data_IF_592770228791
#
_entry.id   IF_592770228791
#
_cell.length_a   1.000
_cell.length_b   1.000
_cell.length_c   1.000
_cell.angle_alpha   90.00
_cell.angle_beta   90.00
_cell.angle_gamma   90.00
#
_symmetry.space_group_name_H-M   'P 1'
#
loop_
_entity.id
_entity.type
_entity.pdbx_description
1 polymer ?
#
# COMPACT_ATOMS: atom_id res chain seq x y z
N UNK A 1 7.84 -41.08 13.94
CA UNK A 1 6.44 -40.21 13.32
C UNK A 1 6.60 -38.95 13.86
N UNK A 2 7.32 -38.45 12.35
CA UNK A 2 7.44 -36.42 12.15
C UNK A 2 5.61 -36.20 12.52
N UNK A 3 5.47 -35.73 13.78
CA UNK A 3 4.18 -35.04 13.50
C UNK A 3 4.14 -34.04 12.89
N UNK A 4 3.28 -34.17 11.88
CA UNK A 4 3.02 -32.71 10.74
C UNK A 4 2.16 -31.47 11.65
N UNK A 5 3.11 -30.93 12.31
CA UNK A 5 3.02 -29.17 12.73
C UNK A 5 1.43 -28.72 12.38
N UNK A 6 0.48 -28.94 11.99
CA UNK A 6 -0.70 -28.63 11.27
C UNK A 6 -0.13 -27.02 11.57
N UNK A 7 -0.09 -26.26 10.27
CA UNK A 7 0.25 -24.76 10.04
C UNK A 7 -1.30 -24.31 10.62
N UNK A 8 -1.13 -23.59 11.40
CA UNK A 8 -2.15 -22.64 12.13
C UNK A 8 -3.09 -21.71 11.19
N UNK A 9 -3.84 -21.62 10.34
CA UNK A 9 -4.78 -20.98 9.10
C UNK A 9 -4.15 -19.46 9.86
N UNK A 10 -4.01 -18.54 9.12
CA UNK A 10 -3.25 -17.40 9.17
C UNK A 10 -5.03 -16.25 9.04
N UNK A 11 -5.42 -15.59 9.87
CA UNK A 11 -6.28 -14.53 9.53
C UNK A 11 -5.90 -13.91 8.24
N UNK A 12 -6.15 -13.82 6.84
CA UNK A 12 -5.63 -12.62 6.32
C UNK A 12 -6.08 -11.76 5.42
N UNK A 13 -6.07 -10.56 5.88
CA UNK A 13 -7.40 -9.38 5.40
C UNK A 13 -6.22 -8.43 4.62
N UNK A 14 -5.98 -9.02 3.40
CA UNK A 14 -5.48 -8.39 2.10
C UNK A 14 -6.30 -7.46 0.98
N UNK A 15 -6.48 -5.85 0.98
CA UNK A 15 -7.42 -5.33 0.13
C UNK A 15 -6.36 -3.85 -0.83
N UNK A 16 -6.64 -4.27 -2.02
CA UNK A 16 -6.28 -3.76 -3.01
C UNK A 16 -7.30 -2.35 -3.53
N UNK A 17 -6.77 -1.44 -2.26
CA UNK A 17 -7.40 -0.06 -1.96
C UNK A 17 -7.35 0.42 -3.26
N UNK A 18 -6.80 0.86 -4.11
CA UNK A 18 -6.28 1.58 -5.20
C UNK A 18 -6.71 1.28 -6.70
N UNK A 19 -7.25 -0.06 -6.95
CA UNK A 19 -7.98 -0.67 -7.71
C UNK A 19 -9.53 0.33 -7.03
N UNK A 20 -9.86 -0.09 -6.03
CA UNK A 20 -11.51 0.25 -6.12
C UNK A 20 -11.19 2.18 -6.05
N UNK A 21 -9.97 2.67 -5.75
CA UNK A 21 -9.96 3.92 -6.20
C UNK A 21 -9.89 4.18 -7.86
N UNK A 22 -9.20 3.51 -7.81
CA UNK A 22 -9.26 3.96 -9.69
C UNK A 22 -10.36 3.59 -10.49
N UNK A 23 -11.19 2.73 -10.03
CA UNK A 23 -12.67 2.42 -10.55
C UNK A 23 -13.94 2.85 -10.38
N UNK A 24 -13.74 4.30 -8.96
CA UNK A 24 -14.09 5.46 -8.75
C UNK A 24 -15.09 6.58 -10.09
N UNK A 25 -15.79 6.62 -10.03
CA UNK A 25 -16.46 7.73 -11.24
C UNK A 25 -16.82 8.72 -10.90
N UNK A 26 -16.78 9.07 -9.67
CA UNK A 26 -17.25 10.23 -8.80
C UNK A 26 -16.70 10.64 -7.77
N UNK A 27 -16.64 11.81 -7.39
CA UNK A 27 -16.18 12.51 -5.89
C UNK A 27 -16.69 11.39 -4.86
N UNK A 28 -18.50 11.14 -4.99
CA UNK A 28 -18.80 10.42 -4.15
C UNK A 28 -18.69 8.85 -4.19
N UNK A 29 -18.27 8.41 -5.09
CA UNK A 29 -17.75 6.85 -5.05
C UNK A 29 -16.52 6.74 -4.40
N UNK A 30 -16.01 7.56 -5.06
CA UNK A 30 -14.18 7.67 -4.05
C UNK A 30 -14.28 8.16 -2.34
N UNK A 31 -15.47 8.98 -2.08
CA UNK A 31 -15.64 8.90 -0.51
C UNK A 31 -16.35 7.94 0.19
N UNK A 32 -16.77 6.81 -0.65
CA UNK A 32 -17.77 5.92 -0.56
C UNK A 32 -16.51 4.41 -0.35
N UNK A 33 -15.20 4.57 -1.27
CA UNK A 33 -13.92 4.26 -1.08
C UNK A 33 -13.12 4.41 0.59
N UNK A 34 -13.29 5.56 0.64
CA UNK A 34 -12.45 5.80 1.84
C UNK A 34 -13.47 5.86 2.60
N UNK A 35 -14.30 5.76 3.15
CA UNK A 35 -15.91 5.46 4.27
C UNK A 35 -15.27 3.70 4.77
N UNK A 36 -15.06 2.85 3.43
CA UNK A 36 -15.29 1.80 3.69
C UNK A 36 -13.39 1.32 4.38
N UNK A 37 -12.84 2.23 4.04
CA UNK A 37 -10.82 2.39 4.06
C UNK A 37 -10.98 3.22 5.50
N UNK A 38 -11.23 3.73 6.19
CA UNK A 38 -11.24 4.94 7.19
C UNK A 38 -9.45 4.92 7.72
N UNK A 39 -8.59 3.68 7.66
CA UNK A 39 -7.43 3.67 7.86
C UNK A 39 -6.66 4.57 6.65
N UNK A 40 -6.84 4.27 5.92
CA UNK A 40 -6.36 5.26 4.20
C UNK A 40 -6.57 6.68 4.78
N UNK A 41 -7.39 7.30 4.48
CA UNK A 41 -7.88 9.13 5.09
C UNK A 41 -7.05 9.18 6.57
N UNK A 42 -6.85 8.40 7.52
CA UNK A 42 -6.45 8.99 8.48
C UNK A 42 -4.44 8.43 8.55
N UNK A 43 -4.52 7.24 8.49
CA UNK A 43 -3.06 6.66 8.90
C UNK A 43 -1.95 6.83 7.43
N UNK A 44 -2.80 6.86 5.92
CA UNK A 44 -1.84 7.20 5.13
C UNK A 44 -1.76 8.60 4.95
N UNK A 45 -3.02 8.80 4.65
CA UNK A 45 -2.85 10.87 3.91
C UNK A 45 -3.16 12.01 4.93
N UNK A 46 -2.93 11.57 6.88
CA UNK A 46 -3.20 12.08 8.05
C UNK A 46 -4.11 13.07 7.55
N UNK A 47 -5.09 12.49 7.11
CA UNK A 47 -6.42 13.82 6.81
C UNK A 47 -7.06 14.05 8.54
N UNK A 48 -7.15 15.40 8.73
CA UNK A 48 -7.93 15.96 9.55
C UNK A 48 -9.46 15.89 9.36
N UNK A 49 -9.86 16.64 10.44
CA UNK A 49 -11.98 16.81 10.71
C UNK A 49 -12.04 17.84 9.34
N UNK A 50 -11.22 18.75 9.30
CA UNK A 50 -11.01 19.87 8.70
C UNK A 50 -10.82 19.13 6.90
N UNK A 51 -10.14 18.74 6.60
CA UNK A 51 -9.56 18.66 5.24
C UNK A 51 -10.21 17.13 4.69
N UNK A 52 -10.62 16.41 5.36
CA UNK A 52 -10.96 15.42 4.94
C UNK A 52 -12.27 15.39 4.54
N UNK A 53 -13.10 16.43 3.74
CA UNK A 53 -14.26 16.37 3.01
C UNK A 53 -13.80 16.19 1.52
N UNK A 54 -12.60 17.51 1.48
CA UNK A 54 -11.79 17.66 0.20
C UNK A 54 -11.03 16.73 -0.36
N UNK A 55 -10.68 15.56 0.48
CA UNK A 55 -9.41 14.22 0.19
C UNK A 55 -10.45 13.88 -1.18
N UNK A 56 -12.01 13.14 -0.80
CA UNK A 56 -12.01 12.45 -1.73
C UNK A 56 -12.29 13.36 -3.23
N UNK A 57 -12.49 14.62 -3.17
CA UNK A 57 -12.55 15.41 -4.28
C UNK A 57 -11.31 15.54 -5.21
N UNK A 58 -10.07 15.60 -4.02
CA UNK A 58 -8.49 15.91 -4.57
C UNK A 58 -8.18 14.49 -5.22
N UNK A 59 -8.54 13.34 -4.44
CA UNK A 59 -8.39 12.29 -5.03
C UNK A 59 -8.67 11.83 -6.41
N UNK A 60 -10.14 11.83 -6.54
CA UNK A 60 -10.70 11.77 -7.36
C UNK A 60 -9.89 12.65 -9.08
N UNK A 61 -9.78 13.92 -8.82
CA UNK A 61 -8.90 14.64 -9.68
C UNK A 61 -7.66 14.05 -10.13
N UNK A 62 -6.60 13.60 -9.04
CA UNK A 62 -5.26 12.94 -9.16
C UNK A 62 -5.87 11.55 -10.20
N UNK A 63 -6.47 10.51 -9.49
CA UNK A 63 -7.17 9.46 -10.65
C UNK A 63 -7.93 9.74 -12.20
N UNK A 64 -8.44 11.15 -12.20
CA UNK A 64 -8.47 11.51 -13.74
C UNK A 64 -7.92 12.74 -14.00
N UNK A 65 -6.64 12.34 -14.18
CA UNK A 65 -5.45 13.07 -14.42
C UNK A 65 -4.85 12.02 -15.57
N UNK A 66 -4.88 12.49 -16.53
CA UNK A 66 -4.43 11.38 -17.44
C UNK A 66 -2.74 11.19 -17.51
N UNK A 67 -1.88 12.04 -17.12
CA UNK A 67 -0.74 11.34 -17.15
C UNK A 67 -0.34 10.94 -15.73
N UNK A 68 -1.56 10.65 -14.49
CA UNK A 68 -1.03 10.09 -13.44
C UNK A 68 -1.92 8.94 -13.77
N UNK A 69 -3.17 8.92 -14.11
CA UNK A 69 -3.76 7.77 -14.90
C UNK A 69 -2.86 6.73 -15.76
N UNK A 70 -1.93 7.09 -16.86
CA UNK A 70 -0.68 6.04 -17.27
C UNK A 70 0.31 5.68 -16.22
N UNK A 71 0.63 6.32 -15.28
CA UNK A 71 1.33 5.84 -14.11
C UNK A 71 0.20 5.12 -13.46
N UNK A 72 -0.42 5.12 -12.84
CA UNK A 72 -1.21 4.24 -12.49
C UNK A 72 -1.48 2.93 -13.38
N UNK A 73 -1.83 2.97 -14.59
CA UNK A 73 -2.13 2.05 -15.28
C UNK A 73 -0.83 0.89 -15.31
N UNK A 74 0.58 1.78 -15.99
CA UNK A 74 1.57 0.85 -15.73
C UNK A 74 1.49 0.47 -14.13
N UNK A 75 1.48 0.80 -12.98
CA UNK A 75 1.84 0.26 -12.15
C UNK A 75 0.29 -1.29 -11.74
N UNK A 76 -0.20 -1.07 -12.53
CA UNK A 76 -0.98 -2.45 -12.86
C UNK A 76 -0.52 -3.75 -13.92
N UNK A 77 0.39 -3.38 -14.68
CA UNK A 77 1.26 -4.13 -15.25
C UNK A 77 1.99 -5.50 -14.91
N UNK A 78 1.73 -7.23 -15.43
CA UNK A 78 3.05 -8.14 -14.84
C UNK A 78 4.04 -7.36 -14.00
N UNK A 79 5.10 -6.69 -14.97
CA UNK A 79 6.20 -6.25 -14.30
C UNK A 79 6.20 -5.53 -13.30
N UNK A 80 5.12 -4.62 -13.04
CA UNK A 80 5.21 -4.36 -11.31
C UNK A 80 4.08 -5.33 -10.37
N UNK A 81 2.85 -4.82 -10.01
CA UNK A 81 1.15 -5.30 -9.02
C UNK A 81 0.68 -5.85 -10.12
N UNK A 82 0.51 -5.71 -11.35
CA UNK A 82 -0.47 -6.32 -11.85
C UNK A 82 -1.31 -7.98 -11.15
N UNK A 83 -0.17 -8.82 -11.13
CA UNK A 83 0.18 -10.40 -10.97
C UNK A 83 -0.07 -10.24 -9.25
N UNK A 84 -1.23 -11.29 -9.18
CA UNK A 84 -1.13 -11.52 -7.43
C UNK A 84 0.07 -12.05 -6.53
N UNK A 85 1.28 -11.72 -7.12
CA UNK A 85 2.75 -12.08 -6.77
C UNK A 85 2.96 -11.68 -5.33
N UNK A 86 2.43 -10.41 -5.36
CA UNK A 86 3.30 -9.30 -3.69
C UNK A 86 1.78 -10.00 -2.88
N UNK A 87 0.41 -10.32 -3.35
CA UNK A 87 -0.70 -10.85 -2.01
C UNK A 87 0.48 -12.42 -1.52
N UNK A 88 0.54 -13.11 -2.60
CA UNK A 88 1.15 -14.52 -2.38
C UNK A 88 2.72 -14.48 -1.38
N UNK A 89 3.30 -13.42 -1.52
CA UNK A 89 4.75 -13.68 -1.02
C UNK A 89 4.51 -13.26 0.26
N UNK A 90 3.52 -11.82 0.64
CA UNK A 90 3.31 -11.31 1.70
C UNK A 90 2.66 -12.35 2.59
N UNK A 91 1.86 -12.73 2.01
CA UNK A 91 1.11 -14.42 2.99
C UNK A 91 2.26 -15.71 3.24
N UNK A 92 2.84 -15.85 2.35
CA UNK A 92 3.83 -16.65 2.33
C UNK A 92 4.55 -15.95 4.00
N UNK A 93 5.05 -14.99 3.81
CA UNK A 93 6.12 -14.41 4.35
C UNK A 93 5.38 -14.29 6.23
N UNK A 94 4.65 -13.86 6.04
CA UNK A 94 3.68 -13.63 7.60
C UNK A 94 3.20 -15.44 8.13
N UNK A 95 3.18 -16.12 7.20
CA UNK A 95 2.66 -17.77 7.40
C UNK A 95 3.58 -18.06 8.32
N UNK A 96 5.27 -17.55 8.06
CA UNK A 96 6.81 -18.22 8.74
C UNK A 96 6.70 -17.18 10.15
N UNK A 97 6.53 -15.80 10.19
CA UNK A 97 6.73 -15.06 10.99
C UNK A 97 5.59 -15.56 11.93
N UNK A 98 4.28 -16.30 11.97
CA UNK A 98 3.55 -16.69 12.82
C UNK A 98 3.76 -18.05 13.15
N UNK A 99 4.42 -18.65 12.82
CA UNK A 99 5.43 -20.17 12.71
C UNK A 99 6.52 -20.18 13.68
N UNK A 100 7.01 -19.15 13.46
CA UNK A 100 8.22 -18.64 14.66
C UNK A 100 7.68 -17.82 16.02
N UNK A 101 6.29 -17.13 15.76
CA UNK A 101 6.17 -16.27 16.90
C UNK A 101 5.05 -16.65 16.59
N UNK A 102 4.38 -17.74 17.35
CA UNK A 102 2.53 -17.96 17.43
C UNK A 102 1.59 -17.52 18.07
N UNK A 103 2.09 -16.00 19.06
CA UNK A 103 0.72 -14.88 19.41
C UNK A 103 1.05 -13.84 18.50
N UNK A 104 1.72 -13.90 17.51
CA UNK A 104 1.85 -12.64 16.66
C UNK A 104 0.27 -12.55 15.46
N UNK A 105 -0.40 -11.44 15.78
CA UNK A 105 -1.50 -11.12 14.95
C UNK A 105 -0.85 -10.58 13.77
N UNK A 106 -1.53 -11.11 12.27
CA UNK A 106 -1.46 -11.59 10.96
C UNK A 106 -2.27 -9.61 10.93
N UNK A 107 -1.45 -8.41 10.58
CA UNK A 107 -1.84 -7.04 10.45
C UNK A 107 -3.08 -7.09 9.31
N UNK A 108 -3.73 -5.83 9.38
CA UNK A 108 -4.74 -5.74 7.94
C UNK A 108 -3.68 -4.94 6.83
N UNK A 109 -3.59 -5.50 5.29
CA UNK A 109 -2.70 -5.17 4.54
C UNK A 109 -3.58 -4.18 3.50
N UNK A 110 -2.95 -2.85 3.22
CA UNK A 110 -3.90 -2.33 2.65
C UNK A 110 -2.56 -1.69 1.25
N UNK A 111 -2.82 -1.78 0.12
CA UNK A 111 -2.28 -0.97 -1.01
C UNK A 111 -3.12 0.31 -1.44
N UNK A 112 -2.12 1.61 -1.49
CA UNK A 112 -3.30 2.64 -2.39
C UNK A 112 -1.79 3.27 -3.33
N UNK A 113 -2.53 3.93 -4.00
CA UNK A 113 -1.59 5.01 -4.98
C UNK A 113 -1.86 6.35 -5.48
N UNK A 114 -0.72 7.63 -4.77
CA UNK A 114 -1.16 8.63 -4.35
C UNK A 114 -0.62 9.49 -5.52
N UNK A 115 0.54 9.11 -6.67
CA UNK A 115 1.07 10.06 -7.03
C UNK A 115 2.09 11.20 -6.64
N UNK A 116 2.59 10.20 -5.64
CA UNK A 116 3.64 10.69 -4.34
C UNK A 116 2.92 11.84 -3.20
N UNK A 117 1.66 11.63 -3.11
CA UNK A 117 1.48 12.78 -2.44
C UNK A 117 0.87 13.97 -3.21
N UNK A 118 0.75 13.79 -4.40
CA UNK A 118 0.23 15.27 -5.17
C UNK A 118 -1.07 15.31 -5.49
N UNK A 119 -1.46 15.29 -4.19
CA UNK A 119 -3.31 15.13 -3.85
C UNK A 119 -3.11 16.42 -2.77
N UNK A 120 -4.04 17.40 -3.14
CA UNK A 120 -4.38 17.94 -2.64
C UNK A 120 -2.66 19.66 -2.41
N UNK A 121 -2.08 19.89 -2.81
CA UNK A 121 -1.05 20.90 -3.02
C UNK A 121 -0.43 20.79 -1.87
N UNK A 122 -0.20 19.74 -1.37
CA UNK A 122 0.59 19.14 0.02
C UNK A 122 0.12 19.51 1.65
N UNK A 123 -1.58 19.27 1.41
CA UNK A 123 -2.16 19.64 2.96
C UNK A 123 -1.76 18.21 3.10
N UNK A 124 -1.65 16.67 2.39
CA UNK A 124 -1.77 15.43 3.01
C UNK A 124 -0.57 14.85 2.96
N UNK A 125 -0.01 14.09 3.97
CA UNK A 125 1.22 13.27 3.77
C UNK A 125 1.12 12.05 2.55
N UNK A 126 1.80 11.68 2.28
CA UNK A 126 2.13 10.42 1.74
C UNK A 126 3.58 9.92 1.72
N UNK A 127 3.52 8.55 1.57
CA UNK A 127 4.67 7.16 2.16
C UNK A 127 4.67 6.48 1.66
N UNK A 128 6.20 5.76 1.27
CA UNK A 128 6.21 4.63 0.63
C UNK A 128 5.48 3.65 1.50
N UNK A 129 5.46 3.40 3.07
CA UNK A 129 4.92 2.55 3.69
C UNK A 129 4.72 2.90 5.03
N UNK A 130 3.29 2.92 5.42
CA UNK A 130 2.96 2.65 6.91
C UNK A 130 3.07 1.41 7.59
N UNK A 131 3.49 1.32 8.69
CA UNK A 131 3.60 -0.04 9.69
C UNK A 131 3.47 0.08 11.17
N UNK A 132 2.46 -0.62 11.38
CA UNK A 132 2.19 -0.83 12.72
C UNK A 132 2.35 -2.62 13.19
N UNK A 133 1.58 -3.08 14.53
CA UNK A 133 1.08 -4.20 14.53
C UNK A 133 -0.18 -4.35 13.98
N UNK A 134 -0.54 -3.92 13.80
CA UNK A 134 -1.99 -4.10 13.19
C UNK A 134 -2.14 -3.86 12.09
N UNK A 135 -1.52 -2.57 11.20
CA UNK A 135 -1.76 -2.25 10.06
C UNK A 135 -0.39 -1.87 9.14
N UNK A 136 -0.75 -2.86 7.82
CA UNK A 136 0.84 -2.25 6.99
C UNK A 136 -0.28 -1.34 5.66
N UNK A 137 0.18 0.03 5.23
CA UNK A 137 -0.41 0.72 4.23
C UNK A 137 0.48 0.39 3.31
N UNK A 138 0.62 0.18 1.86
CA UNK A 138 1.88 0.38 0.93
C UNK A 138 1.61 1.46 0.01
N UNK A 139 2.40 2.29 -0.34
CA UNK A 139 2.27 3.01 -1.50
C UNK A 139 3.06 2.45 -2.30
N UNK A 140 1.94 1.77 -3.43
CA UNK A 140 2.65 1.33 -4.72
C UNK A 140 3.44 2.34 -5.58
N UNK A 141 3.13 3.16 -5.93
CA UNK A 141 3.57 4.36 -6.58
C UNK A 141 5.26 5.09 -6.24
N UNK A 142 5.38 4.19 -4.80
CA UNK A 142 7.02 4.78 -4.47
C UNK A 142 7.53 3.34 -4.65
N UNK A 143 7.34 2.41 -5.31
CA UNK A 143 8.05 1.16 -5.48
C UNK A 143 8.18 1.00 -6.44
N UNK A 144 7.89 1.64 -7.46
CA UNK A 144 7.79 1.50 -9.39
C UNK A 144 9.65 1.59 -9.84
N UNK A 145 10.21 2.32 -8.95
CA UNK A 145 11.77 2.21 -8.75
C UNK A 145 11.82 3.09 -10.04
N UNK A 146 13.16 2.61 -10.81
CA UNK A 146 13.92 3.60 -11.85
C UNK A 146 12.89 3.34 -13.31
N UNK A 147 12.04 1.96 -13.01
CA UNK A 147 11.00 2.00 -14.75
C UNK A 147 9.82 2.72 -14.59
N UNK A 148 9.84 3.65 -13.45
CA UNK A 148 7.96 4.17 -13.00
C UNK A 148 7.80 5.10 -14.12
N UNK A 149 6.94 5.43 -14.77
CA UNK A 149 6.63 6.60 -15.86
C UNK A 149 7.34 7.73 -14.54
N UNK A 150 7.23 8.12 -13.53
CA UNK A 150 7.16 8.83 -12.66
C UNK A 150 8.72 8.39 -11.55
N UNK A 151 9.64 9.15 -10.88
CA UNK A 151 10.05 9.27 -9.92
C UNK A 151 9.87 9.71 -8.61
N UNK A 152 10.02 8.61 -7.39
CA UNK A 152 9.61 9.49 -6.08
C UNK A 152 9.99 10.99 -5.87
N UNK A 153 9.34 12.07 -5.41
CA UNK A 153 10.83 13.20 -5.21
C UNK A 153 11.94 12.68 -4.38
N UNK A 154 12.85 13.55 -4.26
CA UNK A 154 13.53 13.65 -3.50
C UNK A 154 14.40 12.28 -3.07
N UNK A 155 14.53 11.29 -4.25
CA UNK A 155 15.46 9.95 -3.91
C UNK A 155 16.06 9.92 -4.86
N UNK A 156 17.46 9.66 -4.26
CA UNK A 156 19.08 9.72 -4.85
C UNK A 156 18.84 8.34 -5.66
N UNK A 157 19.95 8.30 -7.11
CA UNK A 157 19.35 6.92 -7.30
C UNK A 157 20.15 5.63 -6.95
N UNK A 158 20.79 5.61 -6.07
CA UNK A 158 21.16 4.65 -5.25
C UNK A 158 19.97 4.17 -4.45
N UNK A 159 19.07 5.35 -3.93
CA UNK A 159 18.02 4.56 -2.75
C UNK A 159 17.17 4.04 -3.91
N UNK A 160 16.69 4.38 -5.65
CA UNK A 160 16.01 4.09 -5.95
C UNK A 160 16.15 1.97 -6.14
N UNK A 161 17.04 1.12 -6.15
CA UNK A 161 17.40 0.41 -6.13
C UNK A 161 16.34 -0.82 -4.72
N UNK A 162 16.06 0.45 -3.82
CA UNK A 162 15.30 0.00 -2.45
C UNK A 162 13.84 0.08 -2.99
N UNK A 163 13.37 0.99 -3.46
CA UNK A 163 12.03 0.91 -4.41
C UNK A 163 11.90 0.17 -5.45
N UNK A 164 12.10 -0.58 -5.43
CA UNK A 164 11.78 -1.99 -6.60
C UNK A 164 10.88 -2.58 -6.45
N UNK A 165 10.24 -2.99 -6.95
CA UNK A 165 8.92 -4.33 -6.61
C UNK A 165 9.29 -5.47 -5.72
N UNK A 166 10.63 -5.92 -6.53
CA UNK A 166 11.10 -6.68 -5.66
C UNK A 166 11.75 -7.10 -3.79
N UNK A 167 12.08 -5.29 -3.61
CA UNK A 167 12.08 -5.07 -2.48
C UNK A 167 11.46 -4.75 -1.72
N UNK A 168 10.01 -4.62 -2.34
CA UNK A 168 9.52 -4.27 -0.97
C UNK A 168 9.04 -4.93 -0.14
N UNK A 169 8.71 -6.90 -0.17
CA UNK A 169 8.45 -7.21 0.86
C UNK A 169 9.24 -7.25 1.98
N UNK A 170 10.88 -7.29 1.36
CA UNK A 170 11.62 -7.10 2.10
C UNK A 170 11.60 -6.07 3.34
N UNK A 171 11.69 -5.07 2.77
CA UNK A 171 11.18 -3.76 2.94
C UNK A 171 10.17 -3.88 4.35
N UNK A 172 8.84 -4.10 3.91
CA UNK A 172 7.92 -4.16 4.72
C UNK A 172 8.13 -5.43 6.53
N UNK A 173 8.77 -6.69 5.76
CA UNK A 173 9.26 -7.23 7.12
C UNK A 173 10.31 -6.59 7.75
N UNK A 174 11.36 -6.16 7.50
CA UNK A 174 12.36 -5.93 8.42
C UNK A 174 11.24 -4.31 9.32
N UNK A 175 10.46 -3.42 8.63
CA UNK A 175 10.14 -2.52 9.02
C UNK A 175 8.48 -3.58 10.44
N UNK A 176 8.10 -4.29 9.86
CA UNK A 176 7.27 -4.90 11.12
C UNK A 176 7.80 -5.67 12.15
N UNK A 177 9.18 -6.07 11.81
CA UNK A 177 10.12 -6.98 12.86
C UNK A 177 9.96 -6.07 14.00
N UNK A 178 10.55 -4.91 14.01
CA UNK A 178 10.37 -4.21 15.29
C UNK A 178 9.26 -4.27 16.12
N UNK A 179 7.72 -4.81 15.78
CA UNK A 179 6.85 -4.91 16.59
C UNK A 179 6.84 -7.08 17.04
N UNK A 180 7.34 -7.26 16.88
CA UNK A 180 8.27 -8.83 16.84
C UNK A 180 8.36 -9.23 18.15
N UNK A 181 9.18 -8.17 18.92
CA UNK A 181 9.76 -8.00 20.51
C UNK A 181 9.62 -7.45 21.62
#
# INVERSE_FOLDING_TARGET
CSSEKETPAITWDFQRVEREMAAAKSDAEMSAVLAKYPEISRGYFSATAENSPFLAQDLFRLYANPALRKFYDQSQEAGFFGRDALEKELKAAFTKIQQEFPGVKTPKIRTVFSGFGGVGGGEYTAQNLVVSDSLIIIGLDFFMGSRGLFKAPNVYEYQMRRLEPKAMVAQIILQYSAFLI
#
